data_IF_151805669861
#
_entry.id   IF_151805669861
#
_cell.length_a   1.000
_cell.length_b   1.000
_cell.length_c   1.000
_cell.angle_alpha   90.00
_cell.angle_beta   90.00
_cell.angle_gamma   90.00
#
_symmetry.space_group_name_H-M   'P 1'
#
loop_
_entity.id
_entity.type
_entity.pdbx_description
1 polymer ?
#
# COMPACT_ATOMS: atom_id res chain seq x y z
N UNK A 1 4.60 -3.98 7.57
CA UNK A 1 4.45 -3.95 6.29
C UNK A 1 5.69 -3.82 5.81
N UNK A 2 6.81 -3.30 6.28
CA UNK A 2 7.82 -2.80 5.57
C UNK A 2 9.11 -4.51 5.80
N UNK A 3 9.05 -5.19 6.78
CA UNK A 3 9.71 -6.43 6.68
C UNK A 3 9.32 -7.67 6.10
N UNK A 4 7.73 -7.27 6.30
CA UNK A 4 6.92 -8.34 5.28
C UNK A 4 6.89 -8.24 3.85
N UNK A 5 7.23 -7.33 3.70
CA UNK A 5 7.74 -7.20 1.85
C UNK A 5 9.05 -7.82 1.90
N UNK A 6 10.21 -7.48 2.46
CA UNK A 6 11.45 -7.66 2.57
C UNK A 6 11.43 -9.58 2.45
N UNK A 7 11.03 -10.09 3.67
CA UNK A 7 10.70 -11.68 3.84
C UNK A 7 10.21 -11.70 2.10
N UNK A 8 8.72 -11.56 1.93
CA UNK A 8 8.22 -12.12 0.72
C UNK A 8 9.45 -12.18 -1.02
N UNK A 9 10.32 -10.99 -0.93
CA UNK A 9 11.04 -10.32 -1.88
C UNK A 9 12.54 -11.03 -1.43
N UNK A 10 13.25 -11.40 -0.33
CA UNK A 10 14.25 -12.50 -0.17
C UNK A 10 14.08 -13.85 -0.54
N UNK A 11 12.74 -14.05 -0.10
CA UNK A 11 12.26 -15.71 -0.35
C UNK A 11 11.36 -15.95 -1.18
N UNK A 12 11.77 -16.90 -2.29
CA UNK A 12 10.34 -16.78 -3.32
C UNK A 12 9.26 -17.92 -2.61
N UNK A 13 9.88 -18.96 -1.81
CA UNK A 13 9.32 -20.39 -0.98
C UNK A 13 8.34 -19.93 -0.01
N UNK A 14 8.49 -18.41 0.36
CA UNK A 14 8.04 -17.88 1.59
C UNK A 14 6.85 -16.81 1.10
N UNK A 15 5.87 -17.17 1.42
CA UNK A 15 4.38 -16.42 1.44
C UNK A 15 4.49 -15.48 2.97
N UNK A 16 4.04 -14.27 2.72
CA UNK A 16 3.99 -13.26 4.29
C UNK A 16 2.85 -12.37 4.50
N UNK A 17 2.05 -11.82 5.38
CA UNK A 17 1.66 -10.30 5.52
C UNK A 17 1.99 -9.92 6.74
N UNK A 18 1.34 -8.58 6.96
CA UNK A 18 1.16 -8.30 8.12
C UNK A 18 0.10 -8.94 8.66
N UNK A 19 -0.25 -9.25 10.01
CA UNK A 19 -1.00 -9.91 10.46
C UNK A 19 -2.58 -8.95 10.57
N UNK A 20 -3.61 -8.93 10.22
CA UNK A 20 -4.76 -8.53 9.85
C UNK A 20 -5.36 -7.64 10.97
N UNK A 21 -5.06 -7.79 12.40
CA UNK A 21 -5.71 -6.77 13.26
C UNK A 21 -4.25 -6.25 14.22
N UNK A 22 -2.93 -6.54 13.75
CA UNK A 22 -2.01 -6.42 14.61
C UNK A 22 -0.76 -5.19 13.46
N UNK A 23 -0.64 -4.84 14.23
CA UNK A 23 0.64 -3.47 13.69
C UNK A 23 1.64 -4.45 14.10
N UNK A 24 2.19 -4.97 14.98
CA UNK A 24 3.47 -5.60 15.35
C UNK A 24 3.90 -6.78 14.94
N UNK A 25 2.70 -7.77 14.40
CA UNK A 25 2.76 -9.08 13.98
C UNK A 25 2.77 -9.17 12.22
N UNK A 26 3.41 -10.07 12.19
CA UNK A 26 3.97 -10.57 10.64
C UNK A 26 3.75 -12.68 10.74
N UNK A 27 2.65 -12.33 9.87
CA UNK A 27 2.42 -13.95 9.37
C UNK A 27 3.12 -14.17 8.32
N UNK A 28 3.65 -15.68 8.46
CA UNK A 28 4.58 -16.56 7.08
C UNK A 28 3.79 -17.72 7.30
N UNK A 29 3.70 -18.09 5.82
CA UNK A 29 3.08 -19.24 5.10
C UNK A 29 4.56 -19.76 4.33
N UNK A 30 5.14 -21.25 4.76
CA UNK A 30 6.21 -22.30 4.14
C UNK A 30 5.90 -23.23 4.53
N UNK A 31 6.33 -24.23 3.82
CA UNK A 31 7.07 -25.66 3.73
C UNK A 31 7.61 -25.64 4.83
N UNK A 32 6.94 -27.02 5.27
CA UNK A 32 7.62 -27.12 6.90
C UNK A 32 9.09 -27.75 6.46
N UNK A 33 9.66 -28.19 5.54
CA UNK A 33 11.23 -28.50 4.77
C UNK A 33 11.97 -27.08 4.63
N UNK A 34 10.97 -25.99 4.46
CA UNK A 34 11.75 -24.73 4.37
C UNK A 34 12.47 -24.18 5.60
N UNK A 35 10.97 -24.41 6.08
CA UNK A 35 11.40 -23.67 7.83
C UNK A 35 12.88 -24.45 8.94
N UNK A 36 12.82 -25.54 8.44
CA UNK A 36 13.77 -26.27 8.75
C UNK A 36 15.24 -26.14 8.38
N UNK A 37 15.52 -25.30 7.30
CA UNK A 37 16.77 -24.97 6.93
C UNK A 37 17.17 -24.23 7.86
N UNK A 38 16.35 -23.33 8.36
CA UNK A 38 16.95 -22.24 9.55
C UNK A 38 16.99 -21.02 9.09
N UNK A 39 16.42 -20.63 7.88
CA UNK A 39 16.60 -19.52 7.42
C UNK A 39 16.06 -18.40 7.58
N UNK A 40 14.69 -19.02 8.17
CA UNK A 40 13.27 -17.51 8.43
C UNK A 40 14.19 -17.06 10.01
N UNK A 41 14.67 -18.40 10.96
CA UNK A 41 15.47 -18.12 12.26
C UNK A 41 16.24 -16.91 12.26
N UNK A 42 17.33 -17.19 11.21
CA UNK A 42 18.41 -16.30 10.89
C UNK A 42 17.59 -14.89 10.70
N UNK A 43 16.90 -14.68 9.69
CA UNK A 43 16.11 -13.48 9.31
C UNK A 43 15.66 -12.98 10.33
N UNK A 44 14.51 -13.56 11.60
CA UNK A 44 14.05 -13.51 12.50
C UNK A 44 14.91 -12.75 13.85
N UNK A 45 16.19 -13.18 13.65
CA UNK A 45 17.34 -12.73 15.04
C UNK A 45 17.72 -11.46 14.48
N UNK A 46 18.46 -11.06 13.06
CA UNK A 46 18.72 -10.17 12.58
C UNK A 46 17.89 -9.38 12.59
N UNK A 47 16.16 -9.35 12.37
CA UNK A 47 15.54 -8.53 12.83
C UNK A 47 15.06 -7.98 13.94
N UNK A 48 15.33 -8.53 15.10
CA UNK A 48 14.81 -8.71 16.52
C UNK A 48 13.70 -8.96 16.77
N UNK A 49 13.13 -9.87 15.77
CA UNK A 49 11.93 -10.63 15.57
C UNK A 49 11.73 -11.50 16.43
N UNK A 50 10.56 -11.74 17.28
CA UNK A 50 10.57 -12.94 17.98
C UNK A 50 9.95 -14.06 17.13
N UNK A 51 9.78 -15.17 17.11
CA UNK A 51 9.24 -16.55 15.95
C UNK A 51 8.47 -17.25 16.91
N UNK A 52 6.78 -17.15 16.65
CA UNK A 52 6.07 -18.66 17.08
C UNK A 52 6.40 -20.14 16.66
N UNK A 53 6.20 -20.90 16.82
CA UNK A 53 6.32 -22.06 16.59
C UNK A 53 5.45 -22.50 14.74
N UNK A 54 6.18 -23.60 14.55
CA UNK A 54 4.69 -23.73 13.38
C UNK A 54 3.31 -24.18 13.49
N UNK A 55 2.87 -23.29 13.02
CA UNK A 55 1.54 -24.25 13.38
C UNK A 55 0.80 -24.35 11.37
N UNK A 56 -0.38 -25.41 11.82
CA UNK A 56 -1.15 -25.73 10.53
C UNK A 56 -1.78 -24.24 9.77
N UNK A 57 -1.53 -24.40 8.75
CA UNK A 57 -1.83 -22.86 8.14
C UNK A 57 -3.51 -22.76 7.33
N UNK A 58 -4.35 -21.97 8.49
CA UNK A 58 -5.73 -21.80 8.26
C UNK A 58 -5.61 -21.14 6.66
N UNK A 59 -7.29 -21.58 5.77
CA UNK A 59 -7.24 -21.09 4.58
C UNK A 59 -7.40 -19.79 4.48
N UNK A 60 -7.89 -18.71 5.58
CA UNK A 60 -8.04 -17.29 5.50
C UNK A 60 -6.30 -16.59 5.86
N UNK A 61 -5.28 -17.65 6.55
CA UNK A 61 -4.21 -16.86 6.72
C UNK A 61 -3.21 -17.46 5.32
N UNK A 62 -3.70 -18.37 4.62
CA UNK A 62 -2.72 -18.54 3.37
C UNK A 62 -3.60 -17.78 2.30
N UNK A 63 -5.04 -17.78 2.53
CA UNK A 63 -5.09 -16.02 1.04
C UNK A 63 -4.44 -14.74 1.55
N UNK A 64 -4.55 -14.15 2.91
CA UNK A 64 -4.07 -12.84 3.43
C UNK A 64 -2.16 -13.05 2.75
N UNK A 65 -1.67 -14.12 3.00
CA UNK A 65 -0.67 -13.86 2.43
C UNK A 65 -0.08 -14.06 1.20
N UNK A 66 -0.91 -15.19 0.17
CA UNK A 66 -0.98 -15.13 -1.10
C UNK A 66 -0.91 -13.48 -1.49
N UNK A 67 -2.28 -12.75 -1.46
CA UNK A 67 -2.60 -11.42 -1.58
C UNK A 67 -1.73 -11.16 -1.37
N UNK A 68 -0.90 -10.58 -0.38
CA UNK A 68 0.08 -9.54 -0.22
C UNK A 68 1.31 -9.80 -0.90
N UNK A 69 1.38 -11.33 -1.10
CA UNK A 69 2.93 -11.54 -1.31
C UNK A 69 2.82 -11.03 -2.71
N UNK A 70 1.63 -11.58 -3.16
CA UNK A 70 1.42 -11.21 -4.85
C UNK A 70 1.68 -10.44 -5.87
N UNK A 71 0.73 -9.26 -4.82
CA UNK A 71 0.76 -7.30 -4.56
C UNK A 71 2.46 -6.89 -4.68
N UNK A 72 2.96 -7.53 -3.27
CA UNK A 72 4.57 -7.41 -3.27
C UNK A 72 5.55 -8.19 -4.64
N UNK A 73 5.42 -8.64 -4.92
CA UNK A 73 6.10 -8.93 -6.36
C UNK A 73 5.63 -8.69 -7.46
N UNK A 74 4.68 -8.29 -7.63
CA UNK A 74 4.40 -7.76 -9.00
C UNK A 74 4.74 -6.11 -9.02
N UNK A 75 4.68 -5.47 -7.82
CA UNK A 75 5.44 -4.22 -7.72
C UNK A 75 6.67 -4.16 -7.84
N UNK A 76 7.12 -2.78 -8.12
CA UNK A 76 6.23 -1.57 -9.12
C UNK A 76 5.42 -1.85 -10.20
N UNK A 77 5.73 -3.21 -11.32
CA UNK A 77 5.00 -3.09 -12.40
C UNK A 77 3.53 -3.05 -12.48
N UNK A 78 3.01 -3.75 -11.34
CA UNK A 78 1.74 -3.18 -11.33
C UNK A 78 1.57 -3.11 -9.36
N UNK A 79 0.78 -1.70 -9.49
CA UNK A 79 0.71 -1.27 -7.77
C UNK A 79 -0.93 -1.54 -7.84
N UNK A 80 -1.16 -1.60 -6.37
CA UNK A 80 -2.48 -1.68 -5.79
C UNK A 80 -2.90 -0.58 -5.46
N UNK A 81 -4.45 -0.03 -6.22
CA UNK A 81 -5.22 0.76 -6.03
C UNK A 81 -7.03 0.07 -5.99
N UNK A 82 -6.74 0.33 -4.19
CA UNK A 82 -8.55 -0.09 -3.76
C UNK A 82 -8.53 -2.05 -4.23
N UNK A 83 -8.75 -2.43 -5.67
CA UNK A 83 -9.05 -3.72 -5.37
C UNK A 83 -8.70 -3.89 -6.90
N UNK A 84 -8.07 -3.12 -7.24
CA UNK A 84 -7.25 -3.50 -8.69
C UNK A 84 -5.93 -3.21 -8.58
N UNK A 85 -5.16 -4.02 -9.43
CA UNK A 85 -3.93 -4.13 -9.44
C UNK A 85 -3.51 -3.00 -10.78
N UNK A 86 -2.72 -2.05 -11.22
CA UNK A 86 -2.98 -1.23 -12.20
C UNK A 86 -1.73 -1.59 -12.75
N UNK A 87 -1.36 -1.37 -13.56
CA UNK A 87 -0.19 -1.33 -14.97
C UNK A 87 0.71 0.17 -14.74
N UNK A 88 1.84 -0.16 -14.57
CA UNK A 88 3.32 0.94 -14.71
C UNK A 88 3.46 1.24 -13.43
N UNK A 89 4.74 2.07 -13.22
CA UNK A 89 5.41 2.34 -12.22
C UNK A 89 5.11 3.68 -11.40
N UNK A 90 4.68 4.40 -12.15
CA UNK A 90 3.52 6.32 -11.86
C UNK A 90 2.08 6.02 -12.16
N UNK A 91 1.60 5.30 -11.67
CA UNK A 91 0.22 5.50 -11.31
C UNK A 91 -0.86 6.56 -11.20
N UNK A 92 0.10 7.36 -10.40
CA UNK A 92 -0.63 8.18 -9.50
C UNK A 92 -0.01 9.60 -9.88
N UNK A 93 0.77 9.36 -11.03
CA UNK A 93 0.93 10.77 -12.25
C UNK A 93 0.23 10.28 -13.80
N UNK A 94 0.14 9.68 -13.65
CA UNK A 94 -1.10 9.12 -15.11
C UNK A 94 -2.19 9.97 -15.37
N UNK A 95 -2.34 9.96 -16.45
CA UNK A 95 -3.50 11.36 -17.06
C UNK A 95 -4.64 10.66 -17.57
N UNK A 96 -3.97 9.68 -18.26
CA UNK A 96 -4.68 8.49 -19.39
C UNK A 96 -5.62 7.51 -18.91
N UNK A 97 -5.78 6.65 -19.48
CA UNK A 97 -6.45 5.27 -19.31
C UNK A 97 -5.46 4.53 -18.86
N UNK A 98 -4.97 3.31 -17.86
CA UNK A 98 -4.44 2.55 -17.72
C UNK A 98 -5.31 1.12 -17.31
N UNK A 99 -4.34 -0.31 -17.87
CA UNK A 99 -4.41 -1.48 -17.69
C UNK A 99 -4.74 -1.68 -16.34
N UNK A 100 -5.84 -2.31 -16.36
CA UNK A 100 -6.11 -3.02 -14.83
C UNK A 100 -6.35 -4.17 -14.50
N UNK A 101 -5.74 -5.21 -13.16
CA UNK A 101 -6.50 -6.39 -13.26
C UNK A 101 -7.10 -6.66 -12.08
N UNK A 102 -8.28 -7.05 -11.73
CA UNK A 102 -9.01 -7.42 -10.56
C UNK A 102 -8.77 -9.03 -9.99
N UNK A 103 -7.75 -9.34 -8.73
CA UNK A 103 -7.89 -10.10 -8.47
C UNK A 103 -8.64 -11.04 -7.08
N UNK A 104 -9.38 -11.94 -7.38
CA UNK A 104 -9.90 -12.56 -6.33
C UNK A 104 -9.64 -13.73 -5.78
N UNK A 105 -8.88 -14.32 -4.53
CA UNK A 105 -8.54 -15.43 -4.26
C UNK A 105 -9.61 -15.84 -3.42
N UNK A 106 -9.61 -17.51 -3.38
CA UNK A 106 -10.52 -17.81 -2.26
C UNK A 106 -9.75 -19.11 -2.19
N UNK A 107 -10.24 -19.57 -0.86
CA UNK A 107 -9.04 -20.87 -0.48
C UNK A 107 -10.37 -21.75 0.38
N UNK A 108 -10.05 -22.60 0.15
CA UNK A 108 -10.63 -23.86 1.08
C UNK A 108 -9.79 -25.10 1.73
N UNK A 109 -9.89 -25.90 2.09
CA UNK A 109 -9.39 -27.24 2.67
C UNK A 109 -8.87 -27.52 1.28
N UNK A 110 -7.62 -27.72 1.13
CA UNK A 110 -6.70 -28.40 -0.08
C UNK A 110 -6.83 -27.57 -1.84
N UNK A 111 -7.93 -26.55 -1.68
CA UNK A 111 -8.40 -25.68 -2.49
C UNK A 111 -8.05 -24.30 -2.39
N UNK A 112 -6.89 -23.87 -3.62
CA UNK A 112 -6.81 -22.47 -4.14
C UNK A 112 -7.80 -22.38 -5.64
N UNK A 113 -8.33 -21.27 -5.33
CA UNK A 113 -9.09 -20.66 -6.74
C UNK A 113 -8.49 -19.21 -6.69
N UNK A 114 -8.27 -18.64 -7.99
CA UNK A 114 -7.35 -17.68 -8.63
C UNK A 114 -8.68 -17.12 -9.89
N UNK A 115 -9.25 -15.98 -9.55
CA UNK A 115 -10.42 -15.29 -10.62
C UNK A 115 -9.44 -13.96 -10.83
N UNK A 116 -9.36 -13.55 -12.14
CA UNK A 116 -8.52 -12.22 -12.34
C UNK A 116 -9.38 -12.10 -13.72
N UNK A 117 -9.96 -10.71 -13.16
CA UNK A 117 -11.00 -9.73 -14.25
C UNK A 117 -9.89 -8.87 -15.19
N UNK A 118 -9.77 -8.59 -16.16
CA UNK A 118 -9.06 -7.59 -16.95
C UNK A 118 -10.06 -6.19 -16.82
N UNK A 119 -9.66 -5.29 -16.64
CA UNK A 119 -10.56 -3.53 -16.82
C UNK A 119 -9.77 -2.68 -17.17
N UNK A 120 -9.64 -1.70 -17.27
CA UNK A 120 -8.84 -0.28 -17.49
C UNK A 120 -9.70 1.13 -17.17
N UNK A 121 -9.05 1.84 -16.21
CA UNK A 121 -9.44 2.35 -15.13
C UNK A 121 -8.46 4.00 -15.68
N UNK A 122 -8.86 5.11 -15.10
CA UNK A 122 -8.64 6.26 -14.97
C UNK A 122 -8.67 6.97 -13.66
N UNK A 123 -7.59 7.36 -13.16
CA UNK A 123 -7.19 8.16 -12.15
C UNK A 123 -6.40 9.55 -12.32
N UNK A 124 -7.44 10.50 -12.15
CA UNK A 124 -7.12 11.52 -12.25
C UNK A 124 -6.32 11.93 -11.61
N UNK A 125 -5.09 12.52 -11.36
CA UNK A 125 -4.71 13.38 -10.43
C UNK A 125 -5.28 14.32 -9.55
N UNK A 126 -5.76 14.43 -8.50
CA UNK A 126 -6.46 15.58 -7.73
C UNK A 126 -5.56 16.83 -7.82
N UNK A 127 -6.31 18.15 -8.15
CA UNK A 127 -5.98 19.42 -8.52
C UNK A 127 -7.08 20.16 -7.73
N UNK A 128 -6.41 21.43 -7.66
CA UNK A 128 -7.35 22.35 -6.18
C UNK A 128 -8.36 23.01 -6.87
N UNK A 129 -8.44 22.62 -7.89
CA UNK A 129 -9.55 23.03 -8.85
C UNK A 129 -11.00 22.31 -8.74
N UNK A 130 -10.55 20.67 -8.41
CA UNK A 130 -11.29 19.65 -8.17
C UNK A 130 -12.11 19.98 -7.09
N UNK A 131 -11.65 20.95 -6.26
CA UNK A 131 -12.13 21.34 -4.64
C UNK A 131 -13.61 22.00 -4.57
N UNK A 132 -14.20 22.92 -5.97
CA UNK A 132 -14.79 23.59 -6.07
C UNK A 132 -14.89 24.75 -4.80
N UNK A 133 -13.76 25.47 -5.17
CA UNK A 133 -13.38 26.45 -4.02
C UNK A 133 -13.39 27.95 -4.87
N UNK A 134 -14.25 28.99 -4.39
CA UNK A 134 -14.11 30.15 -4.91
C UNK A 134 -12.64 30.53 -5.41
N UNK A 135 -12.69 31.06 -6.60
CA UNK A 135 -11.11 31.60 -7.24
C UNK A 135 -10.63 32.75 -6.25
N UNK A 136 -10.84 33.37 -6.01
CA UNK A 136 -10.20 34.40 -4.86
C UNK A 136 -9.80 33.59 -3.90
N UNK A 137 -10.29 32.68 -3.16
CA UNK A 137 -9.82 31.58 -1.95
C UNK A 137 -8.22 31.23 -2.84
N UNK A 138 -8.26 30.56 -4.11
CA UNK A 138 -7.71 29.84 -4.64
C UNK A 138 -6.15 30.88 -4.81
N UNK A 139 -6.89 32.05 -5.30
CA UNK A 139 -5.68 33.28 -5.72
C UNK A 139 -4.76 33.78 -4.08
N UNK A 140 -5.58 33.69 -3.27
CA UNK A 140 -5.26 33.82 -1.36
C UNK A 140 -4.44 32.83 -1.33
N UNK A 141 -4.48 31.87 -1.72
CA UNK A 141 -3.66 30.62 -1.28
C UNK A 141 -2.66 30.14 -1.78
N UNK A 142 -2.48 30.78 -3.34
CA UNK A 142 -1.37 30.53 -4.14
C UNK A 142 -0.45 31.95 -4.25
N UNK A 143 -0.92 32.89 -3.55
CA UNK A 143 -0.19 34.26 -2.84
C UNK A 143 0.52 34.22 -1.72
N UNK A 144 0.69 33.29 -1.18
CA UNK A 144 0.79 33.32 0.38
C UNK A 144 1.31 31.72 0.96
N UNK A 145 2.57 31.37 0.84
CA UNK A 145 3.41 30.28 1.07
C UNK A 145 2.75 29.82 2.45
N UNK A 146 2.51 30.15 3.59
CA UNK A 146 1.90 29.95 4.86
C UNK A 146 0.37 29.70 5.41
N UNK A 147 -0.72 30.15 3.92
CA UNK A 147 -1.76 29.70 3.55
C UNK A 147 -1.81 28.45 4.09
N UNK A 148 -3.18 28.44 4.58
CA UNK A 148 -4.02 27.01 4.92
C UNK A 148 -5.39 27.41 4.78
N UNK A 149 -5.77 26.51 3.69
CA UNK A 149 -7.05 25.97 3.54
C UNK A 149 -8.05 24.78 4.12
N UNK A 150 -8.98 25.37 4.86
CA UNK A 150 -9.99 24.51 5.66
C UNK A 150 -11.09 24.11 4.34
N UNK A 151 -11.22 23.01 3.90
CA UNK A 151 -12.19 23.04 2.95
C UNK A 151 -13.45 22.82 3.82
N UNK A 152 -14.56 23.35 3.16
CA UNK A 152 -15.83 23.89 3.70
C UNK A 152 -16.57 23.40 4.97
N UNK A 153 -16.84 23.96 6.37
CA UNK A 153 -17.97 22.76 7.15
C UNK A 153 -18.62 22.36 7.30
N UNK A 154 -19.51 22.79 6.18
CA UNK A 154 -20.92 22.11 5.89
C UNK A 154 -21.06 21.01 5.19
N UNK A 155 -19.72 20.30 4.95
CA UNK A 155 -20.28 18.97 4.18
C UNK A 155 -18.55 17.90 3.89
N UNK A 156 -17.40 19.00 4.05
CA UNK A 156 -16.32 18.49 3.60
C UNK A 156 -15.85 17.77 2.62
N UNK A 157 -14.61 18.15 2.00
CA UNK A 157 -14.21 17.32 1.02
C UNK A 157 -13.54 16.14 1.07
N UNK A 158 -14.40 15.15 0.31
CA UNK A 158 -14.15 13.87 0.55
C UNK A 158 -13.53 13.38 -0.61
N UNK A 159 -12.16 12.48 -0.12
CA UNK A 159 -11.16 12.12 -1.45
C UNK A 159 -11.31 10.16 -1.01
N UNK A 160 -10.78 9.83 -2.20
CA UNK A 160 -10.13 8.22 -1.65
C UNK A 160 -8.61 8.80 -1.17
N UNK A 161 -8.17 7.75 -0.41
CA UNK A 161 -6.79 7.25 0.25
C UNK A 161 -6.18 6.20 -0.38
N UNK A 162 -5.06 6.85 -1.31
CA UNK A 162 -4.27 5.56 -1.57
C UNK A 162 -3.13 4.55 -0.68
N UNK A 163 -2.95 3.33 -0.82
CA UNK A 163 -3.78 2.51 -1.93
C UNK A 163 -4.67 1.85 -1.58
N UNK A 164 -5.24 2.13 -0.38
CA UNK A 164 -6.64 1.61 -0.26
C UNK A 164 -7.76 1.86 -0.64
N UNK A 165 -7.89 3.09 -1.11
CA UNK A 165 -8.80 3.76 -1.88
C UNK A 165 -9.80 3.66 -0.84
N UNK A 166 -9.56 3.43 0.84
CA UNK A 166 -10.93 4.16 1.97
C UNK A 166 -11.18 5.79 1.39
N UNK A 167 -12.05 5.81 1.63
CA UNK A 167 -12.37 7.16 2.06
C UNK A 167 -12.47 7.96 3.32
N UNK A 168 -11.57 9.10 2.88
CA UNK A 168 -11.33 10.38 3.79
C UNK A 168 -11.49 11.65 3.79
N UNK A 169 -11.66 12.06 4.51
CA UNK A 169 -12.48 13.54 5.25
C UNK A 169 -11.03 14.45 4.90
N UNK A 170 -10.85 15.25 3.86
CA UNK A 170 -9.92 16.01 3.94
C UNK A 170 -10.21 17.73 4.91
N UNK A 171 -9.42 18.09 5.99
CA UNK A 171 -9.63 18.70 7.01
C UNK A 171 -8.84 20.20 6.60
N UNK A 172 -7.31 19.80 5.95
CA UNK A 172 -6.88 20.58 5.78
C UNK A 172 -6.03 20.68 4.51
N UNK A 173 -5.55 21.87 4.10
CA UNK A 173 -4.90 21.82 2.89
C UNK A 173 -3.17 23.34 3.27
N UNK A 174 -2.39 22.97 3.57
CA UNK A 174 -1.11 23.09 3.69
C UNK A 174 -0.47 23.17 2.53
N UNK A 175 0.44 24.12 2.47
CA UNK A 175 1.94 24.41 1.27
C UNK A 175 3.09 23.67 1.46
N UNK A 176 3.46 23.63 3.36
CA UNK A 176 4.58 22.77 3.96
C UNK A 176 3.94 22.02 4.76
N UNK A 177 5.07 20.66 4.96
CA UNK A 177 4.64 19.66 5.49
C UNK A 177 4.23 20.38 7.11
N UNK A 178 3.49 19.48 8.08
CA UNK A 178 3.24 19.63 9.24
C UNK A 178 4.80 19.49 9.95
N UNK A 179 5.16 20.60 11.02
CA UNK A 179 6.22 20.72 11.52
C UNK A 179 6.16 19.62 12.79
N UNK A 180 4.74 19.20 13.23
CA UNK A 180 4.45 17.94 14.15
C UNK A 180 4.89 16.72 13.33
N UNK A 181 4.74 16.77 12.36
CA UNK A 181 5.28 15.56 11.20
C UNK A 181 6.28 14.43 11.94
N UNK A 182 5.75 13.05 11.08
CA UNK A 182 6.87 12.37 10.90
C UNK A 182 8.08 12.63 9.82
N UNK A 183 7.49 13.56 8.80
CA UNK A 183 8.42 14.28 7.53
C UNK A 183 9.05 15.42 7.64
N UNK A 184 10.55 15.68 7.94
CA UNK A 184 10.77 16.77 7.39
C UNK A 184 10.42 17.44 6.15
N UNK A 185 11.13 16.64 4.91
CA UNK A 185 10.97 16.89 3.66
C UNK A 185 10.22 16.30 2.91
N UNK A 186 9.96 17.13 1.50
CA UNK A 186 8.96 16.20 0.50
C UNK A 186 9.75 15.02 -0.22
N UNK A 187 11.18 15.22 0.14
CA UNK A 187 12.04 14.06 -0.15
C UNK A 187 11.85 12.75 0.78
N UNK A 188 11.83 12.92 2.50
CA UNK A 188 11.55 12.15 3.25
C UNK A 188 10.26 11.42 3.03
N UNK A 189 9.03 11.72 2.69
CA UNK A 189 7.81 11.47 1.80
C UNK A 189 7.80 10.61 1.00
N UNK A 190 8.84 11.29 -0.28
CA UNK A 190 8.68 10.52 -1.16
C UNK A 190 8.77 9.10 -0.83
N UNK A 191 10.80 8.84 -0.36
CA UNK A 191 11.10 8.30 -0.11
C UNK A 191 10.68 7.35 0.77
N UNK A 192 9.52 7.46 2.13
CA UNK A 192 8.89 6.82 2.35
C UNK A 192 7.79 5.99 1.62
N UNK A 193 7.06 6.93 0.85
CA UNK A 193 5.95 6.11 -0.06
C UNK A 193 6.93 5.26 -1.69
N UNK A 194 7.99 5.32 -1.74
CA UNK A 194 8.80 4.11 -2.46
C UNK A 194 9.01 3.55 -2.00
N UNK A 195 9.77 3.49 -0.68
CA UNK A 195 9.94 1.98 0.18
C UNK A 195 9.01 1.17 0.32
N UNK A 196 7.58 1.85 0.24
CA UNK A 196 6.20 1.03 0.45
C UNK A 196 6.12 -0.09 -0.68
N UNK A 197 5.95 1.09 -1.92
CA UNK A 197 4.71 0.92 -2.87
C UNK A 197 6.46 0.44 -3.77
N UNK A 198 7.16 1.12 -4.27
CA UNK A 198 7.94 0.71 -5.69
C UNK A 198 9.85 0.02 -5.24
N UNK A 199 10.34 -0.65 -4.03
CA UNK A 199 11.25 -0.93 -4.57
C UNK A 199 11.21 -2.50 -5.10
N UNK A 200 11.86 -2.60 -6.59
CA UNK A 200 12.41 -3.57 -6.87
C UNK A 200 13.94 -3.68 -6.20
N UNK A 201 13.94 -5.19 -5.32
CA UNK A 201 15.26 -5.15 -4.70
C UNK A 201 16.18 -5.20 -6.11
N UNK A 202 17.19 -4.78 -6.22
CA UNK A 202 18.68 -5.27 -7.28
C UNK A 202 19.23 -6.00 -6.71
#
# INVERSE_FOLDING_TARGET
MKTSRELVLLYPDVLASPALESFTEITVVMALKFFQMGVIQMFGTRRRLMLAPPQCVLPGVLQACLSFSVVTRLSPRWNKVGLYLVSGEGVVSERGKMDAIRVEWSTSEGRLCLKVEVDAIRIPPPTLEDLDLPPLVLRRFWADPDSVLEPSPAGGVWCHVLPSMKKGQMITIGRKLPQDGPFRTYGDLQNHWKSLVCRSLH
#
